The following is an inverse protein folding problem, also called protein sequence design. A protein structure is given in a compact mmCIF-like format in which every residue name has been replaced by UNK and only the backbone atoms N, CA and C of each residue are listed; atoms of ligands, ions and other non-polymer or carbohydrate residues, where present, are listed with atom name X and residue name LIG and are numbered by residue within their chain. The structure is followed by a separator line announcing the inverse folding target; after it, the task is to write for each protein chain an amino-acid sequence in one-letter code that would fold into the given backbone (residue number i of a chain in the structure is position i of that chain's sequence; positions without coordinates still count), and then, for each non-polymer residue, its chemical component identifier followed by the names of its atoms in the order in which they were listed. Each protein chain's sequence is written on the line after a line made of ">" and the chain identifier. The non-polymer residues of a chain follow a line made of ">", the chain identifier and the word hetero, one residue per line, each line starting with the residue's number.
data_IF_220101771240
#
_entry.id   IF_220101771240
#
_cell.length_a   1.000
_cell.length_b   1.000
_cell.length_c   1.000
_cell.angle_alpha   90.00
_cell.angle_beta   90.00
_cell.angle_gamma   90.00
#
_symmetry.space_group_name_H-M   'P 1'
#
loop_
_entity.id
_entity.type
_entity.pdbx_description
1 polymer ?
#
# COMPACT_ATOMS: atom_id res chain seq x y z
N UNK A 1 -4.13 -39.73 19.52
CA UNK A 1 -4.19 -40.03 17.92
C UNK A 1 -4.33 -40.04 16.79
N UNK A 2 -6.03 -40.40 16.70
CA UNK A 2 -6.69 -39.73 16.00
C UNK A 2 -6.54 -38.10 15.59
N UNK A 3 -6.65 -37.29 16.75
CA UNK A 3 -6.32 -35.91 16.47
C UNK A 3 -4.76 -35.72 16.21
N UNK A 4 -4.40 -36.37 16.21
CA UNK A 4 -2.72 -35.96 17.21
C UNK A 4 -2.51 -36.27 15.17
N UNK A 5 -2.26 -37.04 14.80
CA UNK A 5 -2.59 -37.87 13.09
C UNK A 5 -3.37 -36.24 12.18
N UNK A 6 -4.81 -36.12 12.40
CA UNK A 6 -5.16 -34.84 11.85
C UNK A 6 -4.79 -33.40 11.99
N UNK A 7 -4.50 -33.45 12.90
CA UNK A 7 -3.58 -32.23 13.29
C UNK A 7 -2.12 -32.41 12.44
N UNK A 8 -1.07 -33.46 12.66
CA UNK A 8 -0.32 -33.13 11.67
C UNK A 8 0.17 -33.32 10.32
N UNK A 9 -0.78 -33.67 9.42
CA UNK A 9 -1.55 -33.61 8.59
C UNK A 9 -1.97 -32.32 7.81
N UNK A 10 -2.67 -31.97 8.79
CA UNK A 10 -3.26 -30.17 8.74
C UNK A 10 -1.86 -29.39 8.40
N UNK A 11 -0.82 -29.67 9.33
CA UNK A 11 0.46 -29.32 9.74
C UNK A 11 1.37 -29.65 8.22
N UNK A 12 1.23 -30.36 7.65
CA UNK A 12 2.41 -30.95 6.60
C UNK A 12 1.58 -30.06 5.30
N UNK A 13 0.15 -30.10 5.66
CA UNK A 13 -0.64 -29.44 4.14
C UNK A 13 -0.34 -27.75 4.17
N UNK A 14 -0.82 -27.32 5.26
CA UNK A 14 -0.30 -25.85 5.39
C UNK A 14 1.54 -25.32 5.03
N UNK A 15 1.60 -26.54 5.47
CA UNK A 15 4.03 -26.17 4.71
C UNK A 15 4.14 -26.05 3.63
N UNK A 16 3.01 -27.20 2.98
CA UNK A 16 3.08 -27.08 1.33
C UNK A 16 2.52 -26.11 1.03
N UNK A 17 1.66 -25.80 1.27
CA UNK A 17 0.94 -24.36 0.86
C UNK A 17 1.34 -23.79 0.60
N UNK A 18 2.10 -23.26 1.55
CA UNK A 18 2.70 -22.20 2.08
C UNK A 18 4.48 -21.93 1.36
N UNK A 19 4.99 -22.70 1.44
CA UNK A 19 6.19 -23.14 0.79
C UNK A 19 6.67 -23.76 -1.08
N UNK A 20 5.24 -24.01 -0.99
CA UNK A 20 6.03 -24.51 -2.89
C UNK A 20 4.99 -23.88 -3.41
N UNK A 21 3.30 -24.10 -2.94
CA UNK A 21 2.27 -23.53 -3.76
C UNK A 21 2.07 -21.89 -3.73
N UNK A 22 2.49 -21.47 -2.89
CA UNK A 22 2.53 -19.71 -2.88
C UNK A 22 3.96 -19.45 -2.62
N UNK A 23 4.37 -19.62 -3.84
CA UNK A 23 5.48 -18.86 -4.81
C UNK A 23 6.09 -17.00 -3.88
N UNK A 24 5.07 -16.72 -3.89
CA UNK A 24 4.72 -15.33 -3.60
C UNK A 24 5.32 -15.11 -1.90
N UNK A 25 4.65 -15.92 -1.23
CA UNK A 25 4.73 -16.05 -0.01
C UNK A 25 6.30 -15.51 0.73
N UNK A 26 7.07 -16.13 0.49
CA UNK A 26 8.04 -15.94 1.33
C UNK A 26 8.77 -14.23 1.03
N UNK A 27 8.96 -13.89 -0.37
CA UNK A 27 9.40 -12.77 -0.96
C UNK A 27 8.83 -10.95 -0.02
N UNK A 28 7.07 -11.69 -0.52
CA UNK A 28 6.59 -10.71 -0.12
C UNK A 28 6.22 -10.82 1.76
N UNK A 29 6.81 -11.83 2.35
CA UNK A 29 6.56 -11.39 3.74
C UNK A 29 7.97 -10.94 4.38
N UNK A 30 8.89 -11.37 3.69
CA UNK A 30 10.41 -10.68 3.65
C UNK A 30 10.16 -8.71 3.23
N UNK A 31 9.72 -8.60 2.46
CA UNK A 31 9.72 -7.22 1.96
C UNK A 31 8.50 -6.84 3.16
N UNK A 32 7.54 -7.54 3.56
CA UNK A 32 6.58 -6.88 4.96
C UNK A 32 7.39 -6.80 6.36
N UNK A 33 8.09 -7.58 6.58
CA UNK A 33 9.31 -6.86 7.38
C UNK A 33 10.12 -6.49 8.13
N UNK A 34 10.83 -5.83 6.15
CA UNK A 34 11.80 -4.53 6.48
C UNK A 34 10.81 -3.54 6.36
N UNK A 35 9.38 -3.74 6.06
CA UNK A 35 8.63 -2.26 5.67
C UNK A 35 7.69 -2.01 7.05
N UNK A 36 7.13 -3.21 7.72
CA UNK A 36 6.68 -3.18 9.07
C UNK A 36 7.84 -2.17 10.37
N UNK A 37 9.19 -2.03 10.47
CA UNK A 37 9.57 -1.50 11.38
C UNK A 37 9.92 -0.16 11.17
N UNK A 38 9.89 0.32 9.90
CA UNK A 38 10.01 1.91 9.65
C UNK A 38 8.83 2.08 9.03
N UNK A 39 7.86 1.95 8.74
CA UNK A 39 6.63 2.61 8.80
C UNK A 39 5.66 2.56 9.34
N UNK A 40 5.85 1.15 10.47
CA UNK A 40 4.86 1.22 11.76
C UNK A 40 3.38 0.67 11.45
N UNK A 41 3.21 0.42 10.27
CA UNK A 41 2.19 -0.51 9.31
C UNK A 41 2.32 -0.75 8.39
N UNK A 42 1.98 -2.11 8.37
CA UNK A 42 1.94 -2.95 7.19
C UNK A 42 0.81 -3.71 6.98
N UNK A 43 0.14 -4.20 5.80
CA UNK A 43 -0.66 -5.07 5.43
C UNK A 43 -0.65 -6.25 4.73
N UNK A 44 -1.36 -7.27 4.38
CA UNK A 44 -1.40 -8.62 3.95
C UNK A 44 -2.98 -8.52 2.99
N UNK A 45 -3.00 -8.64 2.06
CA UNK A 45 -3.74 -9.14 1.42
C UNK A 45 -3.97 -11.03 1.15
N UNK A 46 -5.20 -11.50 1.87
CA UNK A 46 -5.13 -12.79 1.18
C UNK A 46 -6.16 -13.23 0.85
N UNK A 47 -6.12 -13.74 -0.63
CA UNK A 47 -7.59 -13.91 -1.78
C UNK A 47 -7.33 -14.90 -2.05
N UNK A 48 -8.22 -15.58 -2.82
CA UNK A 48 -8.27 -16.91 -3.88
C UNK A 48 -7.81 -16.45 -4.87
N UNK A 49 -7.31 -16.49 -5.78
CA UNK A 49 -7.26 -16.07 -7.46
C UNK A 49 -7.83 -16.83 -8.63
N UNK A 50 -8.66 -17.07 -8.59
CA UNK A 50 -9.78 -17.55 -9.94
C UNK A 50 -9.07 -18.25 -11.22
N UNK A 51 -7.73 -17.31 -11.29
CA UNK A 51 -6.80 -17.45 -12.99
C UNK A 51 -5.99 -18.26 -12.31
N UNK A 52 -5.57 -17.97 -11.15
CA UNK A 52 -3.96 -19.30 -10.96
C UNK A 52 -4.39 -20.26 -9.87
N UNK A 53 -6.23 -20.09 -9.53
CA UNK A 53 -6.70 -21.72 -8.81
C UNK A 53 -5.97 -21.74 -7.92
N UNK A 54 -5.33 -20.87 -7.21
CA UNK A 54 -4.94 -21.10 -5.66
C UNK A 54 -4.97 -19.60 -4.79
N UNK A 55 -4.79 -19.66 -3.31
CA UNK A 55 -4.66 -18.93 -2.70
C UNK A 55 -3.16 -18.02 -2.55
N UNK A 56 -3.75 -17.02 -2.54
CA UNK A 56 -2.55 -15.63 -2.57
C UNK A 56 -2.46 -15.19 -1.43
N UNK A 57 -0.68 -14.69 -0.98
CA UNK A 57 -1.04 -13.78 -0.15
C UNK A 57 -0.27 -12.85 -0.86
N UNK A 58 -0.58 -11.28 -0.35
CA UNK A 58 0.82 -10.25 -0.98
C UNK A 58 0.24 -9.13 0.03
N UNK A 59 2.24 -8.91 0.17
CA UNK A 59 2.15 -7.38 1.04
C UNK A 59 1.49 -6.32 0.02
N UNK A 60 0.86 -5.08 0.94
CA UNK A 60 0.07 -4.00 0.80
C UNK A 60 1.20 -3.59 1.88
N UNK A 61 2.00 -1.83 1.19
CA UNK A 61 2.11 -0.83 2.05
C UNK A 61 0.77 0.22 2.28
N UNK A 62 1.35 0.61 3.89
CA UNK A 62 0.29 1.64 4.24
C UNK A 62 -0.01 2.52 3.33
N UNK A 63 0.61 2.83 2.40
CA UNK A 63 0.66 3.93 1.28
C UNK A 63 -0.73 3.27 0.14
N UNK A 64 -1.45 2.50 0.21
CA UNK A 64 -1.54 1.97 -1.00
C UNK A 64 -3.28 1.05 -0.58
N UNK A 65 -3.13 1.50 1.17
CA UNK A 65 -4.49 1.05 1.54
C UNK A 65 -5.13 2.33 2.72
N UNK A 66 -6.05 2.80 1.92
CA UNK A 66 -6.84 4.22 2.56
C UNK A 66 -8.36 3.42 3.37
N UNK A 67 -8.00 4.28 4.50
CA UNK A 67 -9.26 3.77 5.83
C UNK A 67 -10.01 5.13 6.01
N UNK A 68 -10.99 5.29 6.18
CA UNK A 68 -11.72 6.43 6.88
C UNK A 68 -11.12 6.85 7.96
N UNK A 69 -10.96 8.23 8.24
CA UNK A 69 -10.05 9.13 9.63
C UNK A 69 -10.42 8.26 10.83
N UNK A 70 -12.04 8.06 10.85
CA UNK A 70 -12.94 7.62 11.97
C UNK A 70 -12.36 5.76 12.13
N UNK A 71 -11.88 5.28 11.68
CA UNK A 71 -11.46 3.98 12.23
C UNK A 71 -10.17 3.92 12.90
N UNK A 72 -10.91 2.78 13.61
CA UNK A 72 -9.86 2.10 14.60
C UNK A 72 -9.11 1.02 14.44
N UNK A 73 -9.82 -0.17 13.38
CA UNK A 73 -9.19 -1.39 12.84
C UNK A 73 -10.29 -1.53 11.36
N UNK A 74 -9.87 -2.58 11.01
CA UNK A 74 -10.18 -2.92 9.90
C UNK A 74 -11.57 -3.40 9.98
N UNK A 75 -11.89 -4.20 10.85
CA UNK A 75 -13.38 -4.14 11.34
C UNK A 75 -14.38 -3.47 11.43
N UNK A 76 -14.04 -1.99 11.96
CA UNK A 76 -14.59 -0.90 11.91
C UNK A 76 -14.79 -0.22 10.99
N UNK A 77 -13.99 -0.11 9.93
CA UNK A 77 -13.57 0.40 9.14
C UNK A 77 -15.41 0.53 8.09
N UNK A 78 -16.10 1.57 8.21
CA UNK A 78 -16.75 1.39 6.83
C UNK A 78 -17.13 1.26 5.56
N UNK A 79 -15.14 1.80 5.21
CA UNK A 79 -14.73 1.42 3.49
C UNK A 79 -13.23 1.05 4.03
N UNK A 80 -12.97 0.22 2.94
CA UNK A 80 -11.24 0.38 2.92
C UNK A 80 -10.63 -0.08 1.13
N UNK A 81 -10.27 1.10 0.77
CA UNK A 81 -9.55 1.27 -0.69
C UNK A 81 -8.48 1.06 -0.73
N UNK A 82 -8.27 -0.19 -1.32
CA UNK A 82 -7.17 -0.63 -2.21
C UNK A 82 -6.24 0.16 -3.45
N UNK A 83 -5.69 0.89 -3.01
CA UNK A 83 -4.82 1.11 -4.49
C UNK A 83 -4.21 0.41 -5.17
N UNK A 84 -4.26 -0.42 -6.76
CA UNK A 84 -3.30 -0.66 -7.23
C UNK A 84 -3.01 -0.39 -8.62
N UNK A 85 -1.65 -0.28 -8.91
CA UNK A 85 -1.42 0.20 -9.89
C UNK A 85 -0.98 -1.15 -11.03
N UNK A 86 -1.10 -1.37 -12.12
CA UNK A 86 -1.81 -2.40 -13.02
C UNK A 86 -1.36 -1.86 -14.81
N UNK A 87 -0.56 -2.54 -15.80
CA UNK A 87 -0.27 -2.21 -16.30
C UNK A 87 -1.50 -2.74 -17.48
N UNK A 88 -1.30 -2.17 -18.75
CA UNK A 88 -2.62 -2.34 -20.10
C UNK A 88 -3.04 -3.56 -20.03
N UNK A 89 -1.69 -4.36 -20.23
CA UNK A 89 -1.74 -6.21 -20.69
C UNK A 89 -2.23 -6.48 -19.42
N UNK A 90 -2.32 -6.52 -18.64
CA UNK A 90 -3.11 -7.35 -17.00
C UNK A 90 -4.74 -6.52 -16.91
N UNK A 91 -4.46 -5.32 -16.89
CA UNK A 91 -5.46 -5.29 -17.57
C UNK A 91 -7.13 -5.73 -17.89
N UNK A 92 -6.19 -6.26 -19.24
CA UNK A 92 -6.81 -6.42 -20.28
C UNK A 92 -7.04 -7.87 -20.30
N UNK A 93 -5.93 -8.75 -19.25
CA UNK A 93 -6.08 -10.66 -19.11
C UNK A 93 -7.55 -10.50 -18.04
N UNK A 94 -7.64 -9.24 -17.11
CA UNK A 94 -8.76 -9.76 -16.56
C UNK A 94 -10.55 -9.29 -17.01
N UNK A 95 -10.05 -8.03 -18.15
CA UNK A 95 -11.20 -7.91 -19.13
C UNK A 95 -11.52 -9.41 -20.02
N UNK A 96 -10.49 -9.97 -20.34
CA UNK A 96 -11.00 -11.23 -20.88
C UNK A 96 -11.66 -11.78 -20.23
N UNK A 97 -10.71 -12.66 -18.87
CA UNK A 97 -11.48 -13.51 -18.29
C UNK A 97 -12.56 -13.11 -17.56
N UNK A 98 -13.07 -12.14 -17.81
CA UNK A 98 -14.67 -11.80 -17.56
C UNK A 98 -14.42 -11.18 -15.77
N UNK A 99 -13.81 -10.71 -15.48
CA UNK A 99 -13.45 -10.31 -13.95
C UNK A 99 -13.83 -8.74 -14.19
N UNK A 100 -13.35 -8.72 -14.75
CA UNK A 100 -13.62 -6.67 -15.60
C UNK A 100 -14.32 -6.54 -16.41
N UNK A 101 -15.41 -5.62 -16.45
CA UNK A 101 -16.38 -5.06 -17.72
C UNK A 101 -15.32 -4.75 -18.83
N UNK A 102 -15.25 -5.31 -20.09
CA UNK A 102 -14.52 -4.81 -21.34
C UNK A 102 -14.99 -3.48 -21.66
N UNK A 103 -14.29 -2.40 -21.40
CA UNK A 103 -14.43 -0.90 -21.57
C UNK A 103 -13.19 -0.56 -21.97
N UNK A 104 -13.01 0.81 -23.21
CA UNK A 104 -11.82 0.81 -23.48
C UNK A 104 -11.51 2.23 -22.66
N UNK A 105 -10.20 2.19 -21.59
CA UNK A 105 -9.82 2.86 -20.93
C UNK A 105 -9.04 3.37 -21.42
N UNK A 106 -9.09 4.64 -20.99
CA UNK A 106 -7.90 5.95 -21.30
C UNK A 106 -6.84 6.15 -20.24
N UNK A 107 -5.61 5.95 -20.11
CA UNK A 107 -4.48 5.89 -18.93
C UNK A 107 -4.82 7.27 -18.19
N UNK A 108 -5.20 7.68 -17.13
CA UNK A 108 -5.06 8.78 -16.66
C UNK A 108 -4.33 9.54 -16.32
N UNK A 109 -3.94 10.90 -16.67
CA UNK A 109 -2.25 11.36 -16.36
C UNK A 109 -2.52 11.57 -14.61
N UNK A 110 -1.61 10.55 -14.20
CA UNK A 110 -1.62 10.50 -12.70
C UNK A 110 -0.68 11.55 -12.32
N UNK A 111 -0.64 12.38 -11.62
CA UNK A 111 0.12 13.38 -11.33
C UNK A 111 0.88 12.86 -10.43
N UNK A 112 2.12 12.68 -10.43
CA UNK A 112 3.18 12.07 -9.29
C UNK A 112 3.38 13.10 -8.28
N UNK A 113 3.14 12.58 -6.83
CA UNK A 113 3.10 13.01 -5.65
C UNK A 113 4.45 13.04 -5.13
N UNK A 114 4.53 14.37 -4.34
CA UNK A 114 5.47 14.82 -3.62
C UNK A 114 6.34 13.56 -3.17
N UNK A 115 6.35 12.59 -2.43
CA UNK A 115 6.77 12.08 -2.40
C UNK A 115 7.34 10.44 -3.56
N UNK A 116 6.32 9.84 -4.06
CA UNK A 116 7.15 9.59 -5.24
C UNK A 116 8.47 10.13 -6.35
N UNK A 117 7.79 11.57 -6.39
CA UNK A 117 9.00 12.33 -6.57
C UNK A 117 10.30 11.87 -5.96
N UNK A 118 9.92 12.36 -4.52
CA UNK A 118 11.45 12.37 -3.85
C UNK A 118 12.01 11.00 -3.59
N UNK A 119 11.35 9.70 -3.81
CA UNK A 119 11.39 8.13 -3.46
C UNK A 119 12.34 8.19 -5.31
N UNK A 120 12.17 8.49 -6.13
CA UNK A 120 12.37 8.43 -7.58
C UNK A 120 13.92 9.35 -7.49
N UNK A 121 13.61 10.29 -6.78
CA UNK A 121 15.21 11.12 -6.51
C UNK A 121 15.95 10.65 -5.91
N UNK A 122 15.59 10.13 -4.84
CA UNK A 122 16.50 9.04 -3.98
C UNK A 122 17.32 7.55 -4.66
N UNK A 123 16.38 6.94 -5.55
CA UNK A 123 16.82 5.88 -6.33
C UNK A 123 17.43 6.40 -7.82
N UNK A 124 17.76 7.72 -8.19
CA UNK A 124 18.27 7.91 -9.17
C UNK A 124 17.88 7.38 -10.44
N UNK A 125 16.01 6.98 -10.65
CA UNK A 125 15.39 6.68 -11.76
C UNK A 125 14.66 7.94 -12.32
N UNK A 126 15.09 8.21 -13.81
CA UNK A 126 14.27 8.93 -14.67
C UNK A 126 12.92 8.51 -15.23
N UNK A 127 11.34 9.47 -14.77
CA UNK A 127 10.33 9.12 -15.44
C UNK A 127 10.70 9.10 -16.47
N UNK A 128 10.00 7.67 -17.02
CA UNK A 128 9.84 7.26 -18.46
C UNK A 128 8.18 7.56 -18.08
N UNK A 129 8.01 7.86 -19.35
CA UNK A 129 6.57 7.79 -19.46
C UNK A 129 5.76 6.95 -19.32
N UNK A 130 4.80 6.89 -18.11
CA UNK A 130 3.77 5.44 -17.73
C UNK A 130 2.95 5.49 -18.35
N UNK A 131 2.33 5.81 -19.66
CA UNK A 131 1.59 6.11 -20.47
C UNK A 131 0.62 4.79 -20.57
N UNK A 132 0.90 3.34 -20.10
CA UNK A 132 0.44 2.18 -19.82
C UNK A 132 0.24 1.53 -18.07
N UNK A 133 0.15 2.49 -17.45
CA UNK A 133 -0.26 2.01 -15.83
C UNK A 133 -1.62 2.73 -15.88
N UNK A 134 -2.55 1.81 -15.14
CA UNK A 134 -3.79 2.25 -14.86
C UNK A 134 -3.33 2.24 -13.21
N UNK A 135 -4.29 3.22 -12.60
CA UNK A 135 -4.63 3.42 -11.10
C UNK A 135 -6.04 2.36 -10.75
N UNK A 136 -5.84 1.53 -10.03
CA UNK A 136 -7.55 1.06 -9.79
C UNK A 136 -7.69 0.72 -8.50
N UNK A 137 -8.74 1.34 -8.06
CA UNK A 137 -9.21 1.33 -6.72
C UNK A 137 -10.03 0.27 -6.47
N UNK A 138 -10.04 -0.40 -5.49
CA UNK A 138 -10.72 -1.40 -4.91
C UNK A 138 -11.15 -1.32 -3.82
N UNK A 139 -12.64 -1.18 -3.53
CA UNK A 139 -13.10 -0.32 -2.56
C UNK A 139 -14.02 -1.10 -2.07
N UNK A 140 -13.75 -1.95 -0.52
CA UNK A 140 -14.62 -2.84 0.03
C UNK A 140 -15.41 -1.64 0.95
N UNK A 141 -17.05 -2.02 0.60
CA UNK A 141 -17.89 -1.06 1.50
C UNK A 141 -18.94 -1.28 1.80
N UNK A 142 -19.99 -0.85 1.75
CA UNK A 142 -21.49 -1.74 2.38
C UNK A 142 -21.95 -0.36 1.39
N UNK A 143 -23.11 -1.24 0.46
CA UNK A 143 -23.87 -0.61 -0.42
C UNK A 143 -25.29 -0.80 -0.24
N UNK A 144 -26.26 -0.23 -0.65
CA UNK A 144 -28.06 -0.48 -0.96
C UNK A 144 -27.98 -0.06 -2.58
N UNK A 145 -27.97 -1.15 -3.12
CA UNK A 145 -27.42 -1.08 -4.73
C UNK A 145 -29.33 -1.71 -5.27
N UNK A 146 -29.65 -0.88 -5.94
CA UNK A 146 -31.16 -0.93 -6.21
C UNK A 146 -31.02 -2.46 -7.22
N UNK A 147 -32.17 -3.30 -6.94
CA UNK A 147 -32.59 -4.88 -7.49
C UNK A 147 -31.52 -5.72 -6.55
N UNK A 148 -30.78 -5.31 -5.47
CA UNK A 148 -30.03 -6.39 -4.51
C UNK A 148 -30.20 -6.04 -3.19
N UNK A 149 -31.37 -5.50 -2.64
CA UNK A 149 -31.35 -5.03 -1.40
C UNK A 149 -31.88 -5.96 -0.48
N UNK A 150 -31.87 -5.71 0.98
CA UNK A 150 -31.29 -6.65 1.39
C UNK A 150 -32.88 -6.76 1.85
N UNK A 151 -33.76 -8.05 2.05
CA UNK A 151 -35.06 -8.31 2.13
C UNK A 151 -35.23 -9.10 3.33
N UNK A 152 -36.53 -8.63 3.86
CA UNK A 152 -36.76 -9.38 5.26
C UNK A 152 -37.55 -10.68 5.07
N UNK A 153 -37.57 -11.71 5.93
CA UNK A 153 -38.63 -12.94 5.57
C UNK A 153 -40.02 -12.81 4.94
N UNK A 154 -40.71 -11.70 5.33
CA UNK A 154 -41.72 -10.87 4.50
C UNK A 154 -41.78 -10.57 2.94
N UNK A 155 -40.23 -10.57 2.33
CA UNK A 155 -40.09 -9.73 1.28
C UNK A 155 -39.87 -8.36 1.41
N UNK A 156 -39.80 -7.92 2.20
CA UNK A 156 -39.97 -6.15 1.86
C UNK A 156 -38.99 -5.77 2.16
N UNK A 157 -38.15 -4.62 2.21
CA UNK A 157 -36.88 -4.52 2.16
C UNK A 157 -36.16 -3.65 3.03
N UNK A 158 -35.01 -4.32 3.86
CA UNK A 158 -34.73 -3.41 5.03
C UNK A 158 -34.35 -2.40 4.98
N UNK A 159 -33.83 -1.70 4.10
CA UNK A 159 -33.00 -0.50 3.91
C UNK A 159 -31.50 -0.73 4.69
N UNK A 160 -31.12 -2.00 4.62
CA UNK A 160 -29.42 -2.57 5.59
C UNK A 160 -28.87 -2.42 3.99
N UNK A 161 -27.72 -1.61 3.93
CA UNK A 161 -26.76 -1.74 3.18
C UNK A 161 -25.44 -3.74 3.35
N UNK A 162 -25.64 -3.76 2.09
CA UNK A 162 -25.00 -4.93 2.42
C UNK A 162 -23.74 -4.48 1.62
N UNK A 163 -22.43 -5.62 2.05
CA UNK A 163 -21.16 -5.53 2.00
C UNK A 163 -20.75 -6.02 0.73
N UNK A 164 -19.87 -5.20 -0.12
CA UNK A 164 -19.61 -5.19 -2.45
C UNK A 164 -17.96 -4.91 -1.87
N UNK A 165 -17.40 -5.12 -2.84
CA UNK A 165 -16.33 -4.83 -3.63
C UNK A 165 -16.60 -4.03 -4.97
N UNK A 166 -16.42 -2.92 -4.95
CA UNK A 166 -16.25 -1.92 -6.27
C UNK A 166 -14.69 -1.32 -6.89
N UNK A 167 -15.02 -2.28 -8.16
CA UNK A 167 -13.51 -1.77 -8.57
C UNK A 167 -13.82 -0.90 -9.85
N UNK A 168 -12.84 0.41 -9.30
CA UNK A 168 -13.00 1.51 -10.30
C UNK A 168 -11.50 2.52 -10.72
N UNK A 169 -11.66 2.16 -11.90
CA UNK A 169 -10.40 3.07 -12.86
C UNK A 169 -10.21 4.21 -12.35
N UNK A 170 -9.06 5.25 -11.51
CA UNK A 170 -9.60 6.49 -11.20
C UNK A 170 -9.66 7.45 -12.59
N UNK A 171 -8.33 7.04 -13.36
CA UNK A 171 -8.46 8.38 -14.36
C UNK A 171 -10.05 8.81 -15.38
N UNK A 172 -10.16 7.70 -15.51
CA UNK A 172 -11.86 7.72 -15.99
C UNK A 172 -13.15 7.77 -15.20
N UNK A 173 -12.84 7.09 -13.95
CA UNK A 173 -13.68 6.88 -13.08
C UNK A 173 -14.94 5.65 -13.42
N UNK A 174 -14.67 4.96 -14.44
CA UNK A 174 -15.22 4.08 -14.98
C UNK A 174 -15.08 2.72 -13.94
N UNK A 175 -16.64 2.06 -13.52
CA UNK A 175 -16.76 1.13 -12.50
C UNK A 175 -16.40 0.07 -13.62
N UNK A 176 -15.08 -1.11 -13.21
CA UNK A 176 -14.68 -2.17 -13.56
C UNK A 176 -15.73 -3.32 -13.12
N UNK A 177 -15.90 -3.32 -12.24
CA UNK A 177 -16.97 -4.69 -11.43
C UNK A 177 -17.26 -4.15 -10.24
N UNK A 178 -18.49 -5.06 -9.66
CA UNK A 178 -19.36 -4.91 -8.41
C UNK A 178 -19.43 -6.26 -8.21
N UNK A 179 -18.93 -6.78 -7.07
CA UNK A 179 -19.08 -8.22 -6.51
C UNK A 179 -19.68 -8.27 -4.99
N UNK A 180 -20.49 -8.99 -4.58
CA UNK A 180 -20.92 -9.58 -3.15
C UNK A 180 -19.29 -9.72 -2.53
N UNK A 181 -19.29 -9.45 -1.17
CA UNK A 181 -18.39 -9.50 -0.12
C UNK A 181 -19.16 -10.29 1.19
N UNK A 182 -20.01 -11.03 0.70
CA UNK A 182 -20.41 -11.75 1.73
C UNK A 182 -20.51 -13.19 1.07
N UNK A 183 -21.20 -14.08 2.26
CA UNK A 183 -21.20 -15.61 1.66
C UNK A 183 -22.78 -15.60 1.17
N UNK A 184 -23.30 -16.15 -0.10
CA UNK A 184 -24.41 -16.16 -0.52
C UNK A 184 -24.90 -17.54 0.67
N UNK A 185 -26.13 -17.26 1.24
CA UNK A 185 -26.95 -17.77 2.61
C UNK A 185 -26.57 -17.52 3.92
N UNK A 186 -25.39 -16.80 4.17
CA UNK A 186 -25.30 -16.21 5.34
C UNK A 186 -26.42 -15.69 5.99
N UNK A 187 -27.28 -15.94 7.10
CA UNK A 187 -28.08 -15.27 7.28
C UNK A 187 -27.79 -14.21 7.92
N UNK A 188 -26.26 -13.49 8.35
CA UNK A 188 -25.83 -12.52 8.79
C UNK A 188 -25.05 -11.69 7.67
N UNK A 189 -24.92 -12.17 6.77
CA UNK A 189 -24.28 -11.63 5.53
C UNK A 189 -22.94 -10.76 6.10
N UNK A 190 -22.45 -11.49 6.75
CA UNK A 190 -21.26 -10.29 7.12
C UNK A 190 -19.82 -10.42 6.05
N UNK A 191 -19.43 -9.26 6.35
CA UNK A 191 -18.33 -8.95 5.31
C UNK A 191 -17.27 -9.78 5.36
N UNK A 192 -16.50 -10.39 4.24
CA UNK A 192 -15.29 -10.74 4.31
C UNK A 192 -14.25 -10.34 4.37
N UNK A 193 -13.23 -10.63 5.58
CA UNK A 193 -12.05 -9.98 5.40
C UNK A 193 -10.90 -10.45 4.65
N UNK A 194 -9.92 -9.35 3.75
CA UNK A 194 -9.27 -10.18 2.88
C UNK A 194 -7.94 -9.73 3.33
N UNK A 195 -8.08 -8.19 4.28
CA UNK A 195 -6.85 -7.64 4.87
C UNK A 195 -6.32 -8.03 6.34
N UNK A 196 -5.24 -8.02 6.34
CA UNK A 196 -4.72 -8.30 7.69
C UNK A 196 -3.67 -7.50 8.05
N UNK A 197 -4.15 -6.49 9.44
CA UNK A 197 -3.45 -5.44 9.71
C UNK A 197 -1.92 -5.84 10.72
N UNK A 198 -0.91 -5.95 10.18
CA UNK A 198 0.28 -5.78 10.91
C UNK A 198 0.69 -4.46 11.71
N UNK A 199 0.87 -4.02 13.07
CA UNK A 199 1.61 -3.08 13.86
C UNK A 199 2.75 -3.28 14.58
N UNK A 200 3.79 -2.73 13.98
CA UNK A 200 5.08 -2.84 14.71
C UNK A 200 5.77 -2.46 16.07
N UNK A 201 4.30 -1.04 16.52
CA UNK A 201 3.55 -0.48 18.16
C UNK A 201 2.53 0.28 17.52
N UNK A 202 1.73 -0.21 18.90
CA UNK A 202 0.55 0.12 18.80
C UNK A 202 0.44 1.57 19.00
N UNK A 203 -0.51 2.35 18.08
CA UNK A 203 -0.92 3.96 18.41
C UNK A 203 -2.32 3.96 18.47
N UNK A 204 -1.82 5.60 18.86
CA UNK A 204 -3.41 5.56 19.43
C UNK A 204 -4.03 5.47 18.22
N UNK A 205 -4.41 5.62 16.91
CA UNK A 205 -5.34 5.37 15.91
C UNK A 205 -5.10 4.30 14.87
N UNK A 206 -5.63 4.18 14.01
CA UNK A 206 -5.68 3.04 12.82
C UNK A 206 -4.25 3.16 12.75
N UNK A 207 -3.36 3.51 12.69
CA UNK A 207 -1.87 3.30 12.20
C UNK A 207 -1.02 3.43 13.26
N UNK A 208 0.30 2.11 13.60
CA UNK A 208 1.13 1.99 14.73
C UNK A 208 2.47 2.74 14.16
N UNK A 209 3.20 2.60 15.13
CA UNK A 209 4.17 3.56 15.31
C UNK A 209 5.42 2.90 14.79
N UNK A 210 6.42 3.24 13.51
CA UNK A 210 7.15 2.56 13.46
C UNK A 210 8.83 3.26 14.07
N UNK A 211 9.81 2.88 13.41
CA UNK A 211 11.13 3.75 13.89
C UNK A 211 11.31 5.37 13.41
N UNK A 212 10.83 5.55 12.33
CA UNK A 212 10.86 6.69 11.84
C UNK A 212 10.43 7.74 12.64
N UNK A 213 9.19 7.35 12.91
CA UNK A 213 8.28 8.32 14.36
C UNK A 213 9.15 8.35 15.69
N UNK A 214 9.75 6.83 16.18
CA UNK A 214 10.42 7.21 16.77
C UNK A 214 11.71 8.13 17.15
N UNK A 215 12.86 7.77 16.12
CA UNK A 215 13.94 8.25 16.02
C UNK A 215 14.22 9.47 15.09
N UNK A 216 13.64 9.47 14.07
CA UNK A 216 13.28 10.32 12.79
C UNK A 216 13.60 11.82 13.32
N UNK A 217 13.15 12.23 14.53
CA UNK A 217 13.55 13.52 15.28
C UNK A 217 15.04 14.11 15.72
N UNK A 218 15.63 12.91 16.50
CA UNK A 218 16.92 12.78 16.57
C UNK A 218 18.19 12.29 15.35
N UNK A 219 17.80 11.73 14.70
CA UNK A 219 18.66 11.59 13.37
C UNK A 219 18.49 13.08 12.53
N UNK A 220 17.81 13.45 12.61
CA UNK A 220 17.60 15.01 11.82
C UNK A 220 18.20 15.69 12.74
N UNK A 221 18.27 15.66 13.50
CA UNK A 221 18.91 16.56 14.80
C UNK A 221 20.53 16.51 14.70
N UNK A 222 20.97 15.27 14.10
CA UNK A 222 22.30 14.67 14.69
C UNK A 222 22.89 15.15 12.89
N UNK A 223 22.02 15.11 11.82
CA UNK A 223 22.42 15.45 11.04
C UNK A 223 22.87 16.70 10.69
N UNK A 224 21.69 17.24 11.00
CA UNK A 224 22.21 18.88 11.12
C UNK A 224 23.13 19.46 12.26
N UNK A 225 23.45 18.85 13.10
CA UNK A 225 24.86 19.33 13.79
C UNK A 225 26.16 18.54 13.44
N UNK A 226 26.22 17.51 12.30
CA UNK A 226 27.38 17.49 11.53
C UNK A 226 27.30 18.31 10.44
N UNK A 227 26.46 18.92 9.69
CA UNK A 227 26.27 19.62 9.12
C UNK A 227 26.78 21.12 9.22
N UNK A 228 26.56 21.64 10.36
CA UNK A 228 26.87 22.80 10.64
C UNK A 228 28.58 22.79 11.59
N UNK A 229 28.84 21.29 11.81
CA UNK A 229 30.31 21.13 12.16
C UNK A 229 31.00 21.26 10.76
N UNK A 230 30.71 20.45 9.60
CA UNK A 230 31.46 20.21 8.49
C UNK A 230 31.79 21.89 7.66
N UNK A 231 30.42 22.91 8.01
CA UNK A 231 30.40 23.83 7.38
C UNK A 231 31.10 24.86 8.41
N UNK A 232 31.34 24.83 10.06
CA UNK A 232 32.33 25.58 10.53
C UNK A 232 34.04 25.12 10.53
N UNK A 233 34.17 23.85 10.29
CA UNK A 233 35.36 23.57 9.56
C UNK A 233 35.77 24.30 8.34
N UNK A 234 35.14 23.67 7.07
CA UNK A 234 34.81 24.58 6.02
C UNK A 234 35.54 26.27 6.04
N UNK A 235 34.59 26.70 6.60
CA UNK A 235 34.85 28.22 7.27
C UNK A 235 35.82 28.48 8.14
N UNK A 236 36.58 27.72 8.98
CA UNK A 236 37.88 27.94 9.52
C UNK A 236 38.63 27.90 9.01
N UNK A 237 39.06 26.48 7.83
CA UNK A 237 39.92 26.86 6.79
C UNK A 237 40.19 27.55 5.15
N UNK A 238 38.82 28.33 5.27
CA UNK A 238 38.97 29.06 4.29
C UNK A 238 39.54 30.67 4.79
N UNK A 239 41.30 30.92 4.31
CA UNK A 239 41.76 32.29 4.18
C UNK A 239 40.79 33.44 4.30
N UNK A 240 39.83 33.64 5.23
CA UNK A 240 39.56 34.76 5.46
C UNK A 240 40.23 36.03 5.93
N UNK A 241 40.09 37.24 5.42
CA UNK A 241 40.52 38.47 5.54
C UNK A 241 40.04 39.48 5.12
N UNK A 242 40.11 40.57 5.58
CA UNK A 242 39.37 42.12 5.42
C UNK A 242 40.37 42.50 4.32
N UNK A 243 40.27 43.04 3.08
CA UNK A 243 41.06 43.75 2.16
C UNK A 243 40.88 45.15 2.19
N UNK A 244 41.65 45.98 2.11
CA UNK A 244 41.84 47.26 1.89
C UNK A 244 41.72 47.89 0.82
N UNK A 245 40.34 48.13 0.29
CA UNK A 245 40.89 48.63 -0.89
C UNK A 245 42.04 49.72 -1.38
N UNK A 246 42.36 49.42 -2.69
CA UNK A 246 43.68 49.32 -3.12
C UNK A 246 44.69 48.77 -3.13
N UNK A 247 44.85 47.77 -2.30
CA UNK A 247 46.02 46.69 -2.12
C UNK A 247 45.79 45.48 -3.56
N UNK A 248 46.35 44.91 -4.02
CA UNK A 248 47.12 44.11 -4.96
C UNK A 248 47.56 42.79 -4.21
N UNK A 249 46.56 41.97 -4.41
CA UNK A 249 47.16 40.73 -4.03
C UNK A 249 47.29 40.04 -4.68
N UNK A 250 48.83 39.23 -4.80
CA UNK A 250 49.25 38.41 -5.59
C UNK A 250 48.86 37.01 -5.58
N UNK A 251 48.21 36.59 -6.78
CA UNK A 251 47.43 35.00 -7.25
C UNK A 251 47.59 33.92 -6.79
N UNK A 252 48.96 34.28 -6.07
CA UNK A 252 49.55 32.86 -5.66
C UNK A 252 49.52 31.97 -4.72
N UNK A 253 48.38 31.76 -3.96
CA UNK A 253 47.98 31.39 -2.90
C UNK A 253 46.49 30.43 -3.26
N UNK A 254 46.71 30.18 -4.40
CA UNK A 254 45.70 28.84 -5.21
C UNK A 254 46.07 27.90 -5.62
N UNK A 255 46.69 27.09 -4.73
CA UNK A 255 47.30 25.43 -4.92
C UNK A 255 47.56 25.05 -3.41
N UNK A 256 46.70 24.81 -2.44
CA UNK A 256 46.63 23.36 -1.97
C UNK A 256 45.64 22.94 -1.88
#
# INVERSE_FOLDING_TARGET
>A
RQKEDQAQRVKEFMNYQLMDVMKEYEPEFDQMLFYLPLSGSSFKKVYYDELLGRAVSKFVPADDLLVPYTATSLQDAEAIIHVIKMSENDLRKKQVAGFYVDVELTPGYNEETEVEKKERELEGVKRTRDEDIFTILEIHTDLDLEGFEDKDSTGEDTGIKLPYIVTIELGSREVLSIRRNYVVGDPTKKRQDYFVHFKFLPGMGFYGFGLIHMIGGLSRTATTALRQLLDAGTLSNLPSGFKQRGIRVRDEAQSI
#
